data_IF_725916726238
#
_entry.id   IF_725916726238
#
_cell.length_a   1.000
_cell.length_b   1.000
_cell.length_c   1.000
_cell.angle_alpha   90.00
_cell.angle_beta   90.00
_cell.angle_gamma   90.00
#
_symmetry.space_group_name_H-M   'P 1'
#
loop_
_entity.id
_entity.type
_entity.pdbx_description
1 polymer ?
#
# COMPACT_ATOMS: atom_id res chain seq x y z
N UNK A 1 51.93 -7.54 13.92
CA UNK A 1 52.39 -8.39 12.85
C UNK A 1 50.95 -8.24 12.41
N UNK A 2 50.46 -7.46 11.91
CA UNK A 2 48.53 -7.38 11.23
C UNK A 2 48.25 -8.85 11.15
N UNK A 3 47.04 -9.15 11.49
CA UNK A 3 46.21 -10.66 11.55
C UNK A 3 45.70 -10.56 10.67
N UNK A 4 45.14 -9.60 9.82
CA UNK A 4 44.66 -8.98 9.14
C UNK A 4 45.03 -9.81 7.15
N UNK A 5 46.44 -9.70 7.30
CA UNK A 5 46.99 -9.75 5.94
C UNK A 5 46.39 -11.12 5.73
N UNK A 6 46.05 -11.85 6.10
CA UNK A 6 45.83 -13.25 5.23
C UNK A 6 44.58 -13.66 4.73
N UNK A 7 43.46 -12.67 4.74
CA UNK A 7 42.47 -12.52 4.39
C UNK A 7 42.36 -11.79 3.29
N UNK A 8 41.82 -12.08 2.19
CA UNK A 8 41.31 -11.81 0.66
C UNK A 8 40.01 -10.86 0.92
N UNK A 9 40.60 -9.18 0.70
CA UNK A 9 39.24 -8.65 1.16
C UNK A 9 38.62 -8.36 -0.61
N UNK A 10 37.38 -8.65 -0.45
CA UNK A 10 36.21 -8.21 -1.63
C UNK A 10 35.35 -7.57 -1.40
N UNK A 11 35.35 -6.61 -1.96
CA UNK A 11 34.40 -5.37 -2.13
C UNK A 11 33.09 -5.59 -2.55
N UNK A 12 31.85 -5.98 -1.79
CA UNK A 12 30.33 -6.43 -1.83
C UNK A 12 30.07 -5.40 -2.79
N UNK A 13 30.03 -5.91 -3.93
CA UNK A 13 29.09 -4.77 -4.98
C UNK A 13 27.77 -4.64 -4.48
N UNK A 14 27.29 -3.70 -4.51
CA UNK A 14 25.68 -3.38 -3.94
C UNK A 14 24.88 -4.25 -4.68
N UNK A 15 23.75 -5.11 -4.36
CA UNK A 15 22.95 -5.11 -5.52
C UNK A 15 22.45 -4.45 -6.30
N UNK A 16 22.44 -4.61 -7.52
CA UNK A 16 21.63 -3.62 -8.21
C UNK A 16 20.24 -3.02 -7.65
N UNK A 17 19.68 -1.54 -7.42
CA UNK A 17 19.00 -1.01 -6.73
C UNK A 17 17.52 -1.88 -7.39
N UNK A 18 16.80 -2.01 -6.64
CA UNK A 18 15.22 -2.51 -6.99
C UNK A 18 14.66 -1.39 -8.03
N UNK A 19 14.30 -1.57 -8.85
CA UNK A 19 13.73 -0.72 -9.41
C UNK A 19 12.89 0.89 -8.47
N UNK A 20 12.76 1.68 -8.52
CA UNK A 20 11.64 2.65 -7.27
C UNK A 20 10.13 2.36 -8.04
N UNK A 21 9.99 1.73 -9.32
CA UNK A 21 8.62 1.37 -9.76
C UNK A 21 8.05 0.66 -9.30
N UNK A 22 8.99 -0.50 -9.09
CA UNK A 22 9.01 -1.65 -8.79
C UNK A 22 8.81 -1.82 -6.91
N UNK A 23 9.27 -1.12 -6.31
CA UNK A 23 9.25 -0.91 -4.45
C UNK A 23 8.10 -0.16 -4.38
N UNK A 24 7.75 0.69 -5.38
CA UNK A 24 6.28 1.57 -5.24
C UNK A 24 5.14 0.49 -5.61
N UNK A 25 5.46 -0.45 -6.65
CA UNK A 25 4.52 -1.32 -6.79
C UNK A 25 3.98 -2.09 -5.63
N UNK A 26 5.28 -2.79 -5.46
CA UNK A 26 4.91 -3.95 -4.28
C UNK A 26 4.69 -3.70 -2.92
N UNK A 27 4.86 -2.13 -2.79
CA UNK A 27 4.08 -1.16 -1.30
C UNK A 27 2.61 -1.17 -1.28
N UNK A 28 1.95 -0.68 -2.82
CA UNK A 28 1.04 -0.41 -3.10
C UNK A 28 0.10 -1.64 -2.92
N UNK A 29 0.64 -3.24 -4.00
CA UNK A 29 -0.22 -4.23 -3.60
C UNK A 29 -0.20 -5.00 -2.03
N UNK A 30 0.97 -4.87 -1.15
CA UNK A 30 0.80 -5.25 -0.02
C UNK A 30 -0.13 -4.30 1.15
N UNK A 31 0.05 -2.50 0.37
CA UNK A 31 -1.35 -1.91 1.54
C UNK A 31 -2.60 -2.63 0.84
N UNK A 32 -3.05 -3.26 -0.49
CA UNK A 32 -3.94 -3.03 -1.26
C UNK A 32 -3.97 -4.87 -0.26
N UNK A 33 -3.51 -5.88 -0.07
CA UNK A 33 -3.71 -6.91 0.68
C UNK A 33 -4.21 -6.29 2.19
N UNK A 34 -3.18 -5.61 2.97
CA UNK A 34 -3.98 -5.41 4.20
C UNK A 34 -5.73 -4.83 4.29
N UNK A 35 -5.66 -4.23 3.27
CA UNK A 35 -7.10 -3.41 2.96
C UNK A 35 -7.99 -4.73 2.90
N UNK A 36 -7.58 -5.58 2.35
CA UNK A 36 -8.96 -6.92 2.16
C UNK A 36 -8.49 -7.55 3.81
N UNK A 37 -7.77 -7.74 4.25
CA UNK A 37 -7.70 -8.11 5.59
C UNK A 37 -8.62 -7.43 6.39
N UNK A 38 -8.33 -5.62 6.45
CA UNK A 38 -9.50 -4.75 7.07
C UNK A 38 -11.12 -5.23 6.70
N UNK A 39 -11.18 -5.37 5.33
CA UNK A 39 -12.74 -5.46 4.61
C UNK A 39 -12.92 -6.61 5.45
N UNK A 40 -11.79 -8.06 5.62
CA UNK A 40 -12.67 -9.14 5.78
C UNK A 40 -13.12 -8.92 7.41
N UNK A 41 -12.25 -7.95 8.46
CA UNK A 41 -12.88 -7.86 9.98
C UNK A 41 -13.90 -6.79 9.61
N UNK A 42 -13.91 -6.11 9.27
CA UNK A 42 -15.32 -5.14 8.96
C UNK A 42 -16.53 -5.68 8.70
N UNK A 43 -16.76 -6.84 7.83
CA UNK A 43 -17.60 -7.65 7.27
C UNK A 43 -18.12 -8.25 8.73
N UNK A 44 -17.24 -8.93 9.62
CA UNK A 44 -17.44 -9.38 10.93
C UNK A 44 -17.79 -8.78 12.22
N UNK A 45 -17.74 -6.94 11.68
CA UNK A 45 -18.10 -5.78 12.96
C UNK A 45 -17.24 -5.68 13.47
N UNK A 46 -15.62 -6.16 13.11
CA UNK A 46 -14.33 -5.95 14.01
C UNK A 46 -13.28 -5.16 13.40
N UNK A 47 -12.76 -4.64 14.04
CA UNK A 47 -11.27 -3.55 13.66
C UNK A 47 -10.13 -4.83 13.22
N UNK A 48 -9.57 -4.40 12.09
CA UNK A 48 -8.80 -4.93 12.04
C UNK A 48 -7.19 -4.26 12.89
N UNK A 49 -6.16 -4.75 13.41
CA UNK A 49 -5.27 -3.86 14.17
C UNK A 49 -4.18 -5.08 13.76
N UNK A 50 -2.90 -3.84 13.37
CA UNK A 50 -1.66 -4.31 13.12
C UNK A 50 -1.12 -4.59 14.65
N UNK A 51 -0.18 -5.71 15.22
CA UNK A 51 0.05 -5.65 16.35
C UNK A 51 1.80 -4.83 16.36
N UNK A 52 2.10 -4.30 17.42
CA UNK A 52 2.99 -3.45 17.30
C UNK A 52 4.64 -4.14 17.03
N UNK A 53 5.00 -3.26 16.11
CA UNK A 53 6.52 -4.52 16.01
C UNK A 53 7.50 -3.85 16.74
N UNK A 54 7.07 -3.24 18.28
CA UNK A 54 8.25 -3.37 19.37
C UNK A 54 7.65 -3.24 20.24
N UNK A 55 8.32 -4.06 21.38
CA UNK A 55 7.54 -4.25 22.33
C UNK A 55 7.52 -2.43 23.19
N UNK A 56 5.81 -2.34 23.44
CA UNK A 56 5.72 -1.17 24.10
C UNK A 56 4.70 -0.75 23.56
N UNK A 57 4.74 -0.62 22.28
CA UNK A 57 3.44 0.32 21.24
C UNK A 57 2.60 -0.37 21.58
N UNK A 58 1.46 0.27 21.40
CA UNK A 58 -0.02 0.04 21.09
C UNK A 58 -0.49 -0.38 19.68
N UNK A 59 -1.32 -1.36 19.81
CA UNK A 59 -1.56 -2.24 18.34
C UNK A 59 -2.24 -0.96 17.77
N UNK A 60 -2.14 -0.93 16.28
CA UNK A 60 -2.54 0.34 15.21
C UNK A 60 -3.68 -0.08 14.55
N UNK A 61 -4.63 0.17 15.03
CA UNK A 61 -6.04 -0.12 13.73
C UNK A 61 -5.46 0.91 12.52
N UNK A 62 -5.77 -0.32 11.15
CA UNK A 62 -4.98 0.41 9.74
C UNK A 62 -6.67 0.91 9.62
N UNK A 63 -7.01 2.07 9.07
CA UNK A 63 -7.67 3.06 9.05
C UNK A 63 -8.06 2.18 7.19
N UNK A 64 -9.73 2.15 7.92
CA UNK A 64 -10.19 1.63 5.99
C UNK A 64 -10.29 2.55 4.92
N UNK A 65 -9.84 1.96 3.27
CA UNK A 65 -9.67 3.04 2.48
C UNK A 65 -11.12 3.19 1.84
N UNK A 66 -12.11 2.83 2.61
CA UNK A 66 -13.69 2.79 2.31
C UNK A 66 -14.34 3.90 3.58
N UNK A 67 -15.29 5.14 3.03
CA UNK A 67 -16.17 5.51 3.85
C UNK A 67 -17.12 5.27 3.48
N UNK A 68 -18.04 5.10 4.49
CA UNK A 68 -19.52 5.33 3.68
C UNK A 68 -20.40 6.77 3.95
N UNK A 69 -20.63 6.48 3.18
CA UNK A 69 -21.01 7.56 2.47
C UNK A 69 -22.34 7.73 1.49
N UNK A 70 -23.63 8.65 1.36
CA UNK A 70 -24.50 8.54 0.33
C UNK A 70 -25.63 7.38 0.41
N UNK A 71 -26.17 6.53 1.11
CA UNK A 71 -25.91 5.05 1.40
C UNK A 71 -25.09 4.25 0.79
N UNK A 72 -24.01 4.11 0.86
CA UNK A 72 -23.04 3.62 -0.22
C UNK A 72 -21.49 3.76 0.64
N UNK A 73 -20.42 3.14 -0.11
CA UNK A 73 -19.08 3.36 0.10
C UNK A 73 -18.53 3.98 -0.65
N UNK A 74 -17.55 5.12 -0.54
CA UNK A 74 -16.48 5.31 -1.35
C UNK A 74 -14.99 4.67 -1.35
N UNK A 75 -15.10 3.79 -1.98
CA UNK A 75 -13.66 3.34 -1.99
C UNK A 75 -12.34 3.87 -2.57
N UNK A 76 -11.13 4.58 -1.65
CA UNK A 76 -9.89 5.38 -2.57
C UNK A 76 -8.83 4.65 -2.75
N UNK A 77 -8.59 4.33 -3.76
CA UNK A 77 -6.78 3.61 -3.26
C UNK A 77 -5.55 4.81 -2.76
N UNK A 78 -4.98 4.41 -1.37
CA UNK A 78 -4.39 5.22 -1.08
C UNK A 78 -2.82 4.90 -1.36
N UNK A 79 -1.80 5.54 -1.78
CA UNK A 79 -0.56 5.05 -1.91
C UNK A 79 0.29 6.07 -0.30
N UNK A 80 0.78 5.77 0.30
CA UNK A 80 0.94 6.05 1.82
C UNK A 80 -0.16 7.38 2.44
N UNK A 81 -0.04 8.60 2.54
CA UNK A 81 -0.96 9.25 3.35
C UNK A 81 -2.34 9.92 2.15
N UNK A 82 -1.95 9.38 1.50
CA UNK A 82 -2.86 10.23 -0.19
C UNK A 82 -3.07 9.50 -1.13
N UNK A 83 -4.22 9.56 -1.23
CA UNK A 83 -4.93 9.24 -2.23
C UNK A 83 -4.82 9.14 -3.45
N UNK A 84 -4.84 8.08 -4.43
CA UNK A 84 -4.60 8.15 -6.17
C UNK A 84 -5.37 8.72 -6.74
N UNK A 85 -5.58 9.40 -8.07
CA UNK A 85 -6.24 9.75 -8.68
C UNK A 85 -6.60 8.68 -9.82
N UNK A 86 -7.55 8.01 -9.87
CA UNK A 86 -7.60 6.69 -10.74
C UNK A 86 -8.37 6.85 -12.05
N UNK A 87 -8.82 8.04 -11.87
CA UNK A 87 -9.43 8.78 -13.60
C UNK A 87 -8.83 9.86 -13.87
N UNK A 88 -8.80 10.44 -14.53
CA UNK A 88 -8.42 12.00 -14.83
C UNK A 88 -9.17 13.08 -13.88
N UNK A 89 -10.12 12.61 -13.13
CA UNK A 89 -11.07 13.86 -12.35
C UNK A 89 -11.36 13.50 -10.43
N UNK A 90 -11.37 11.57 -10.48
CA UNK A 90 -11.91 11.16 -9.52
C UNK A 90 -11.09 10.05 -8.68
N UNK A 91 -11.23 10.47 -7.68
CA UNK A 91 -9.88 9.63 -6.87
C UNK A 91 -10.57 8.27 -5.94
N UNK A 92 -12.13 7.91 -6.13
CA UNK A 92 -13.14 7.15 -5.43
C UNK A 92 -13.83 6.00 -6.56
N UNK A 93 -14.05 4.98 -6.09
CA UNK A 93 -14.72 4.29 -6.78
C UNK A 93 -16.25 4.20 -5.88
N UNK A 94 -17.48 4.31 -6.14
CA UNK A 94 -18.98 4.51 -5.44
C UNK A 94 -19.40 2.51 -5.75
N UNK A 95 -19.82 2.12 -4.45
CA UNK A 95 -20.03 0.95 -4.45
C UNK A 95 -21.53 1.03 -3.38
N UNK A 96 -22.72 -0.18 -3.64
CA UNK A 96 -23.89 0.39 -2.78
C UNK A 96 -23.57 -0.64 -1.68
N UNK A 97 -22.94 -1.83 -1.58
CA UNK A 97 -22.63 -2.75 -0.49
C UNK A 97 -21.08 -2.51 -0.18
N UNK A 98 -21.12 -2.92 1.46
CA UNK A 98 -19.55 -3.18 2.06
C UNK A 98 -19.03 -4.66 1.21
N UNK A 99 -19.55 -5.57 0.81
CA UNK A 99 -19.58 -6.97 -0.06
C UNK A 99 -18.23 -6.11 -1.14
N UNK A 100 -19.24 -5.55 -1.68
CA UNK A 100 -18.59 -4.87 -3.65
C UNK A 100 -16.94 -4.20 -3.30
N UNK A 101 -16.84 -3.72 -1.95
CA UNK A 101 -15.47 -2.95 -1.94
C UNK A 101 -14.65 -4.28 -2.09
N UNK A 102 -14.54 -5.68 -2.03
CA UNK A 102 -13.75 -6.51 -1.75
C UNK A 102 -13.61 -6.77 -3.25
N UNK A 103 -14.53 -6.68 -4.02
CA UNK A 103 -13.93 -6.70 -5.98
C UNK A 103 -13.28 -5.42 -6.56
N UNK A 104 -13.52 -3.66 -5.58
CA UNK A 104 -12.72 -2.75 -5.52
C UNK A 104 -11.47 -3.10 -5.49
N UNK A 105 -10.81 -3.18 -4.21
CA UNK A 105 -9.88 -3.57 -3.97
C UNK A 105 -9.23 -4.82 -4.90
N UNK A 106 -9.57 -5.91 -5.30
CA UNK A 106 -9.29 -6.81 -6.26
C UNK A 106 -9.21 -6.50 -8.00
N UNK A 107 -9.91 -5.27 -8.22
CA UNK A 107 -9.47 -4.56 -9.65
C UNK A 107 -8.10 -3.39 -9.05
N UNK A 108 -8.43 -3.09 -7.98
CA UNK A 108 -6.86 -1.78 -7.37
C UNK A 108 -5.51 -2.93 -7.94
N UNK A 109 -5.35 -4.16 -6.98
CA UNK A 109 -4.51 -4.90 -7.26
C UNK A 109 -3.92 -5.36 -8.67
N UNK A 110 -5.02 -6.07 -9.19
CA UNK A 110 -5.21 -6.05 -10.96
C UNK A 110 -4.23 -4.62 -12.00
N UNK A 111 -4.56 -3.17 -10.97
CA UNK A 111 -4.29 -2.52 -11.97
C UNK A 111 -2.88 -2.25 -11.09
N UNK A 112 -2.36 -2.55 -10.12
CA UNK A 112 -1.33 -2.05 -9.72
C UNK A 112 -0.46 -3.25 -10.49
N UNK A 113 -0.35 -4.71 -10.46
CA UNK A 113 0.40 -5.54 -11.04
C UNK A 113 0.50 -5.03 -12.40
N UNK A 114 -0.34 -4.24 -13.05
CA UNK A 114 -0.22 -4.40 -14.58
C UNK A 114 0.15 -2.82 -14.56
N UNK A 115 0.45 -2.18 -13.70
CA UNK A 115 1.22 -1.04 -13.68
C UNK A 115 0.73 0.49 -14.19
N UNK A 116 -0.71 0.35 -14.27
CA UNK A 116 -1.98 1.46 -14.40
C UNK A 116 -1.56 2.50 -13.73
N UNK A 117 -1.18 2.08 -12.47
CA UNK A 117 -1.17 2.82 -10.92
C UNK A 117 0.41 3.60 -11.01
N UNK A 118 1.05 3.41 -11.79
CA UNK A 118 2.63 3.64 -11.82
C UNK A 118 2.12 5.09 -11.93
N UNK A 119 2.02 5.78 -13.12
CA UNK A 119 1.66 7.21 -13.18
C UNK A 119 1.14 7.90 -12.17
N UNK A 120 0.11 7.27 -11.37
CA UNK A 120 -0.58 8.05 -10.20
C UNK A 120 0.40 8.10 -9.17
N UNK A 121 0.77 6.91 -8.89
CA UNK A 121 1.74 6.65 -7.60
C UNK A 121 2.84 7.76 -7.75
N UNK A 122 3.77 7.90 -9.05
CA UNK A 122 4.36 8.85 -9.47
C UNK A 122 4.41 10.13 -8.75
N UNK A 123 3.19 10.21 -9.47
CA UNK A 123 3.19 12.04 -9.38
C UNK A 123 2.67 11.84 -7.88
N UNK A 124 2.11 11.24 -7.07
CA UNK A 124 2.33 11.46 -5.45
C UNK A 124 3.18 11.66 -4.94
N UNK A 125 4.39 10.33 -5.10
CA UNK A 125 5.59 10.49 -4.62
C UNK A 125 6.49 11.81 -4.99
N UNK A 126 6.35 12.44 -6.41
CA UNK A 126 6.53 13.50 -7.01
C UNK A 126 6.41 15.10 -5.58
N UNK A 127 5.19 15.20 -5.84
CA UNK A 127 4.49 15.63 -5.26
C UNK A 127 4.88 16.00 -3.55
N UNK A 128 6.34 15.00 -2.92
CA UNK A 128 6.78 14.84 -1.78
C UNK A 128 7.59 15.69 -1.81
N UNK A 129 8.54 16.29 -2.13
CA UNK A 129 9.57 17.03 -2.65
C UNK A 129 9.45 18.22 -2.71
N UNK A 130 8.60 18.60 -2.27
CA UNK A 130 8.49 20.46 -2.18
C UNK A 130 8.03 20.66 -0.83
#
# INVERSE_FOLDING_TARGET
>A
MSSLSKFTFKTLAKAPAVDPIQRRRDKIIAAIEQQKLVLAAALKGEIFTIPAKVEGKAAKAIRPWWVAQDNGFYVQCRYGARALILNATNNAVFVNKLDEVAAVLAAFDAAAKAGELDKAMAAVAERKKG
#
